data_IF_732035441295
#
_entry.id   IF_732035441295
#
_cell.length_a   1.000
_cell.length_b   1.000
_cell.length_c   1.000
_cell.angle_alpha   90.00
_cell.angle_beta   90.00
_cell.angle_gamma   90.00
#
_symmetry.space_group_name_H-M   'P 1'
#
loop_
_entity.id
_entity.type
_entity.pdbx_description
1 polymer ?
#
# COMPACT_ATOMS: atom_id res chain seq x y z
N UNK A 1 4.15 28.52 -5.89
CA UNK A 1 4.63 27.65 -5.91
C UNK A 1 6.07 26.96 -6.71
N UNK A 2 6.96 27.30 -5.74
CA UNK A 2 8.40 27.15 -6.88
C UNK A 2 8.63 26.34 -7.28
N UNK A 3 8.51 25.80 -8.70
CA UNK A 3 9.19 24.66 -9.23
C UNK A 3 10.85 24.53 -9.43
N UNK A 4 10.91 23.95 -8.40
CA UNK A 4 12.64 23.91 -8.16
C UNK A 4 12.90 22.06 -8.34
N UNK A 5 13.62 21.78 -9.57
CA UNK A 5 13.64 20.16 -9.68
C UNK A 5 14.53 20.14 -8.81
N UNK A 6 15.38 20.50 -7.48
CA UNK A 6 16.69 20.02 -6.96
C UNK A 6 15.96 19.62 -5.49
N UNK A 7 14.56 20.05 -5.31
CA UNK A 7 13.90 19.96 -4.41
C UNK A 7 13.06 18.81 -4.08
N UNK A 8 13.75 17.54 -2.98
CA UNK A 8 13.16 16.55 -2.85
C UNK A 8 12.07 16.24 -3.04
N UNK A 9 11.38 16.87 -2.10
CA UNK A 9 9.55 16.76 -1.86
C UNK A 9 9.40 18.02 -2.73
N UNK A 10 8.55 17.90 -3.47
CA UNK A 10 7.47 19.46 -4.45
C UNK A 10 6.38 18.41 -4.84
N UNK A 11 4.99 19.10 -4.92
CA UNK A 11 4.11 18.49 -5.13
C UNK A 11 4.07 17.83 -6.47
N UNK A 12 4.47 19.01 -7.62
CA UNK A 12 5.15 18.95 -9.08
C UNK A 12 6.34 17.53 -9.34
N UNK A 13 7.19 17.76 -8.32
CA UNK A 13 8.03 16.36 -8.58
C UNK A 13 7.54 15.05 -8.11
N UNK A 14 6.55 15.28 -7.11
CA UNK A 14 6.11 13.72 -6.43
C UNK A 14 4.50 13.17 -7.57
N UNK A 15 4.00 14.13 -8.07
CA UNK A 15 3.32 13.98 -8.78
C UNK A 15 3.69 13.00 -10.45
N UNK A 16 4.62 13.81 -11.29
CA UNK A 16 5.31 13.67 -11.86
C UNK A 16 5.84 11.81 -11.67
N UNK A 17 7.00 12.07 -11.18
CA UNK A 17 7.37 11.10 -10.24
C UNK A 17 6.54 9.58 -9.81
N UNK A 18 5.95 9.97 -9.34
CA UNK A 18 4.46 9.08 -9.03
C UNK A 18 4.18 8.95 -10.52
N UNK A 19 3.45 9.19 -11.43
CA UNK A 19 2.46 9.16 -12.65
C UNK A 19 4.09 8.38 -13.42
N UNK A 20 5.09 8.71 -13.55
CA UNK A 20 6.20 7.32 -14.29
C UNK A 20 5.89 6.47 -13.61
N UNK A 21 5.92 6.26 -12.26
CA UNK A 21 6.30 5.30 -11.06
C UNK A 21 5.26 3.79 -11.92
N UNK A 22 3.90 4.43 -11.32
CA UNK A 22 2.57 3.69 -11.82
C UNK A 22 2.29 3.18 -12.98
N UNK A 23 2.89 4.72 -14.19
CA UNK A 23 2.34 4.39 -15.79
C UNK A 23 3.15 3.18 -16.32
N UNK A 24 4.73 3.06 -16.09
CA UNK A 24 5.64 2.07 -16.09
C UNK A 24 5.56 0.81 -15.70
N UNK A 25 4.97 0.67 -14.50
CA UNK A 25 4.08 -0.66 -13.87
C UNK A 25 3.03 -1.07 -14.42
N UNK A 26 1.85 -0.49 -15.03
CA UNK A 26 0.65 -0.59 -15.92
C UNK A 26 1.30 -0.83 -17.05
N UNK A 27 1.75 -0.09 -17.61
CA UNK A 27 2.11 -0.28 -19.25
C UNK A 27 3.50 -0.82 -19.71
N UNK A 28 4.30 -1.39 -18.85
CA UNK A 28 5.83 -1.78 -19.55
C UNK A 28 6.35 -3.01 -18.41
N UNK A 29 5.59 -3.08 -17.42
CA UNK A 29 5.62 -4.41 -16.82
C UNK A 29 4.96 -5.70 -17.06
N UNK A 30 5.93 -6.23 -17.82
CA UNK A 30 5.38 -7.85 -18.52
C UNK A 30 4.48 -8.56 -18.16
N UNK A 31 4.15 -8.98 -16.71
CA UNK A 31 3.12 -9.41 -15.56
C UNK A 31 2.24 -8.83 -15.58
N UNK A 32 2.01 -7.39 -16.02
CA UNK A 32 0.71 -7.26 -16.20
C UNK A 32 0.22 -7.24 -17.40
N UNK A 33 1.15 -6.54 -18.71
CA UNK A 33 0.30 -7.17 -19.97
C UNK A 33 0.15 -8.40 -20.10
N UNK A 34 0.94 -9.20 -19.78
CA UNK A 34 0.68 -10.91 -19.82
C UNK A 34 -0.69 -11.23 -19.18
N UNK A 35 -1.07 -10.76 -18.14
CA UNK A 35 -2.57 -10.69 -17.65
C UNK A 35 -3.68 -10.10 -18.52
N UNK A 36 -3.79 -8.87 -19.15
CA UNK A 36 -4.40 -8.22 -20.01
C UNK A 36 -4.47 -9.15 -21.47
N UNK A 37 -3.40 -9.30 -21.79
CA UNK A 37 -3.51 -10.49 -22.84
C UNK A 37 -3.97 -11.74 -23.04
N UNK A 38 -4.46 -12.13 -21.66
CA UNK A 38 -4.91 -13.54 -21.76
C UNK A 38 -6.66 -13.53 -21.99
N UNK A 39 -7.27 -12.25 -21.76
CA UNK A 39 -8.69 -12.20 -21.57
C UNK A 39 -8.99 -12.36 -23.27
N UNK A 40 -10.23 -13.23 -23.48
CA UNK A 40 -10.89 -12.84 -24.76
C UNK A 40 -11.10 -11.74 -25.34
N UNK A 41 -11.37 -10.89 -24.75
CA UNK A 41 -12.23 -10.23 -25.65
C UNK A 41 -11.58 -8.38 -24.94
N UNK A 42 -11.66 -7.57 -25.99
CA UNK A 42 -10.92 -6.09 -25.60
C UNK A 42 -12.28 -5.65 -24.42
N UNK A 43 -13.44 -5.95 -24.48
CA UNK A 43 -14.21 -5.34 -23.46
C UNK A 43 -14.31 -5.97 -22.19
N UNK A 44 -13.82 -7.34 -21.75
CA UNK A 44 -13.57 -7.99 -20.27
C UNK A 44 -12.08 -7.25 -19.83
N UNK A 45 -10.94 -7.26 -21.08
CA UNK A 45 -9.49 -6.96 -20.50
C UNK A 45 -10.06 -5.29 -20.03
N UNK A 46 -10.46 -4.82 -20.68
CA UNK A 46 -11.23 -3.08 -20.19
C UNK A 46 -11.87 -3.39 -18.43
N UNK A 47 -12.81 -3.60 -17.99
CA UNK A 47 -13.66 -4.50 -17.22
C UNK A 47 -12.48 -4.52 -15.82
N UNK A 48 -12.12 -5.95 -16.65
CA UNK A 48 -10.65 -6.23 -15.57
C UNK A 48 -9.58 -5.23 -14.93
N UNK A 49 -9.38 -4.69 -15.60
CA UNK A 49 -8.67 -2.63 -15.03
C UNK A 49 -9.51 -1.61 -14.59
N UNK A 50 -10.46 -1.93 -14.66
CA UNK A 50 -11.73 -1.51 -13.66
C UNK A 50 -11.61 -1.56 -12.24
N UNK A 51 -11.83 -2.55 -12.34
CA UNK A 51 -12.01 -3.67 -10.95
C UNK A 51 -10.19 -3.48 -10.39
N UNK A 52 -9.83 -3.48 -10.93
CA UNK A 52 -8.33 -3.55 -10.53
C UNK A 52 -7.87 -2.12 -9.99
N UNK A 53 -8.26 -1.07 -10.69
CA UNK A 53 -8.03 0.27 -10.05
C UNK A 53 -8.66 0.61 -8.81
N UNK A 54 -10.06 -0.06 -8.88
CA UNK A 54 -11.11 0.76 -7.81
C UNK A 54 -10.57 0.09 -6.66
N UNK A 55 -10.51 -1.67 -7.07
CA UNK A 55 -9.90 -2.33 -5.89
C UNK A 55 -8.55 -1.86 -5.08
N UNK A 56 -7.32 -1.21 -5.84
CA UNK A 56 -5.95 -0.74 -5.40
C UNK A 56 -6.46 0.36 -4.43
N UNK A 57 -7.38 1.45 -5.18
CA UNK A 57 -7.82 2.73 -4.70
C UNK A 57 -8.58 2.36 -2.96
N UNK A 58 -8.94 1.67 -2.68
CA UNK A 58 -10.01 0.71 -1.42
C UNK A 58 -8.81 0.45 -0.55
N UNK A 59 -7.71 -0.34 -1.26
CA UNK A 59 -6.33 -0.63 -0.37
C UNK A 59 -5.73 0.22 0.00
N UNK A 60 -5.75 1.35 -0.75
CA UNK A 60 -4.86 2.33 -0.24
C UNK A 60 -5.43 3.30 0.77
N UNK A 61 -7.01 3.28 0.66
CA UNK A 61 -7.64 4.15 1.90
C UNK A 61 -8.03 3.19 3.13
N UNK A 62 -7.33 2.32 2.96
CA UNK A 62 -7.54 1.41 4.18
C UNK A 62 -6.23 1.19 4.94
N UNK A 63 -4.96 1.19 3.62
CA UNK A 63 -3.31 1.52 4.58
C UNK A 63 -3.37 2.69 5.31
N UNK A 64 -4.00 4.20 4.42
CA UNK A 64 -3.43 4.92 4.91
C UNK A 64 -4.41 5.16 6.31
N UNK A 65 -5.61 5.21 6.67
CA UNK A 65 -6.47 4.58 7.80
C UNK A 65 -5.88 3.99 9.28
N UNK A 66 -5.52 3.05 8.68
CA UNK A 66 -4.78 2.27 8.89
C UNK A 66 -3.28 2.33 10.04
N UNK A 67 -2.18 3.37 9.34
CA UNK A 67 -1.33 4.29 9.31
C UNK A 67 -1.56 5.54 10.20
N UNK A 68 -2.69 5.83 9.84
CA UNK A 68 -3.54 7.25 10.81
C UNK A 68 -3.61 6.76 12.36
N UNK A 69 -4.84 5.54 12.48
CA UNK A 69 -5.15 5.20 13.58
C UNK A 69 -3.92 4.60 14.28
N UNK A 70 -2.77 3.85 14.10
CA UNK A 70 -1.19 3.23 14.56
C UNK A 70 -0.60 4.85 14.94
N UNK A 71 -0.87 5.98 14.36
CA UNK A 71 -0.30 7.34 14.82
C UNK A 71 -0.42 8.01 15.67
N UNK A 72 -1.99 7.36 15.96
CA UNK A 72 -2.63 8.29 17.07
C UNK A 72 -2.91 7.47 18.24
N UNK A 73 -2.76 6.19 18.25
CA UNK A 73 -2.01 5.27 19.36
C UNK A 73 -0.76 5.76 20.05
N UNK A 74 -0.33 5.50 18.82
CA UNK A 74 1.42 5.58 19.43
C UNK A 74 2.04 7.12 19.52
N UNK A 75 1.32 7.85 19.40
CA UNK A 75 1.78 9.34 19.76
C UNK A 75 2.59 9.84 20.69
N UNK A 76 2.13 9.47 22.07
CA UNK A 76 2.66 9.23 23.07
C UNK A 76 3.24 8.39 23.59
N UNK A 77 3.18 7.25 23.06
CA UNK A 77 4.23 5.98 23.43
C UNK A 77 4.41 5.27 22.22
N UNK A 78 6.04 5.65 21.91
CA UNK A 78 6.64 5.13 20.64
C UNK A 78 7.34 3.78 21.15
N UNK A 79 6.48 2.55 20.59
CA UNK A 79 7.11 1.46 20.51
C UNK A 79 8.36 0.56 20.09
N UNK A 80 8.81 1.95 19.29
CA UNK A 80 10.15 1.57 18.83
C UNK A 80 11.14 2.01 20.43
N UNK A 81 11.29 3.11 20.65
CA UNK A 81 11.47 3.83 22.17
C UNK A 81 11.68 2.72 23.15
N UNK A 82 10.46 1.92 23.50
CA UNK A 82 9.99 0.80 24.20
C UNK A 82 10.76 -0.51 23.91
N UNK A 83 11.22 -0.89 23.23
CA UNK A 83 12.05 -1.91 22.42
C UNK A 83 10.82 -3.11 22.01
N UNK A 84 9.85 -2.94 22.03
CA UNK A 84 8.08 -3.87 21.41
C UNK A 84 9.02 -4.33 20.03
N UNK A 85 9.49 -3.21 18.94
CA UNK A 85 10.04 -3.57 17.76
C UNK A 85 11.36 -2.79 17.80
N UNK A 86 11.95 -3.29 16.46
CA UNK A 86 13.31 -3.12 16.27
C UNK A 86 13.36 -2.31 15.40
N UNK A 87 12.16 -2.35 14.47
CA UNK A 87 12.37 -1.41 13.06
C UNK A 87 10.74 -0.68 12.51
N UNK A 88 10.96 0.30 12.16
CA UNK A 88 9.06 1.29 11.95
C UNK A 88 8.56 0.80 10.74
N UNK A 89 8.99 -0.36 10.67
CA UNK A 89 8.14 -1.39 9.41
C UNK A 89 7.33 -2.36 10.04
N UNK A 90 7.75 -2.55 11.37
CA UNK A 90 6.84 -4.00 11.90
C UNK A 90 5.70 -3.07 12.84
N UNK A 91 5.77 -1.79 12.97
CA UNK A 91 4.48 -0.62 13.77
C UNK A 91 3.47 -1.15 13.10
N UNK A 92 2.76 -1.55 12.05
CA UNK A 92 1.04 -2.16 11.80
C UNK A 92 1.35 -3.55 12.10
N UNK A 93 1.98 -4.52 11.99
CA UNK A 93 2.08 -5.38 12.31
C UNK A 93 1.67 -5.85 13.86
N UNK A 94 2.72 -5.27 14.50
CA UNK A 94 2.59 -5.05 16.42
C UNK A 94 1.16 -4.13 16.61
N UNK A 95 0.44 -3.28 15.94
CA UNK A 95 -0.72 -2.70 16.21
C UNK A 95 -2.10 -3.69 15.76
N UNK A 96 -1.43 -4.48 15.19
CA UNK A 96 -2.69 -5.47 14.87
C UNK A 96 -2.73 -6.83 15.79
N UNK A 97 -1.67 -7.32 15.97
CA UNK A 97 -1.28 -7.66 17.41
C UNK A 97 -1.83 -7.38 18.84
N UNK A 98 -1.25 -6.01 19.44
CA UNK A 98 -1.66 -5.18 20.20
C UNK A 98 -3.06 -5.22 20.41
N UNK A 99 -3.82 -4.31 19.48
CA UNK A 99 -5.35 -3.75 19.05
C UNK A 99 -6.18 -4.56 18.85
N UNK A 100 -6.27 -5.81 17.78
CA UNK A 100 -7.22 -6.39 17.09
C UNK A 100 -6.47 -7.83 17.34
N UNK A 101 -5.59 -8.37 18.45
CA UNK A 101 -5.59 -9.68 18.75
C UNK A 101 -7.14 -9.89 19.56
N UNK A 102 -7.97 -9.68 20.02
CA UNK A 102 -9.05 -10.27 20.70
C UNK A 102 -10.06 -10.45 19.56
N UNK A 103 -9.88 -9.99 18.47
CA UNK A 103 -10.43 -10.74 17.41
C UNK A 103 -10.05 -11.63 16.87
N UNK A 104 -10.29 -13.34 16.89
CA UNK A 104 -9.84 -14.88 16.80
C UNK A 104 -9.76 -14.52 15.15
N UNK A 105 -8.57 -14.65 14.41
CA UNK A 105 -8.48 -14.85 13.21
C UNK A 105 -7.68 -13.67 12.65
N UNK A 106 -8.09 -12.30 12.57
CA UNK A 106 -7.93 -11.19 12.65
C UNK A 106 -6.29 -10.86 12.44
N UNK A 107 -5.23 -11.26 13.32
CA UNK A 107 -3.75 -11.34 13.19
C UNK A 107 -3.47 -12.37 12.31
N UNK A 108 -4.00 -13.26 11.76
CA UNK A 108 -3.41 -14.83 11.22
C UNK A 108 -3.55 -14.00 10.07
N UNK A 109 -4.92 -13.46 9.40
CA UNK A 109 -5.51 -13.06 8.02
C UNK A 109 -4.72 -12.13 7.41
N UNK A 110 -4.16 -11.02 8.31
CA UNK A 110 -3.56 -10.21 8.39
C UNK A 110 -1.69 -10.56 7.75
N UNK A 111 -1.25 -11.69 8.57
CA UNK A 111 0.00 -12.03 8.42
C UNK A 111 -0.16 -12.88 7.36
N UNK A 112 -1.23 -13.56 6.75
CA UNK A 112 -1.26 -14.39 5.75
C UNK A 112 -1.58 -13.43 4.32
N UNK A 113 -2.28 -12.35 4.22
CA UNK A 113 -2.20 -11.03 3.75
C UNK A 113 -0.71 -10.29 3.20
N UNK A 114 0.06 -10.11 4.09
CA UNK A 114 1.39 -9.40 4.19
C UNK A 114 2.26 -10.91 3.29
N UNK A 115 2.35 -12.12 3.42
CA UNK A 115 2.89 -13.20 2.96
C UNK A 115 2.60 -12.99 1.38
N UNK A 116 1.40 -13.62 1.46
CA UNK A 116 0.75 -12.98 0.17
C UNK A 116 0.70 -11.91 -1.01
N UNK A 117 1.44 -10.98 -0.22
CA UNK A 117 1.42 -9.55 -1.05
C UNK A 117 3.33 -9.44 -1.70
N UNK A 118 4.02 -10.17 -0.21
CA UNK A 118 5.46 -10.30 -0.87
C UNK A 118 6.09 -11.22 -1.56
N UNK A 119 5.16 -12.41 -1.61
CA UNK A 119 5.09 -13.64 -2.77
C UNK A 119 4.82 -13.20 -4.43
#
# INVERSE_FOLDING_TARGET
TNVDIYQRHNLLNVILLGAGLWGNAYSVSQTNLQRVCSVSTIQEARTTLWINIIGTFFIWVVIFLSGLAAFSVYANCDPISQGLIDTKEQILPYFVIDKMGFLWGVPGLFVASLFSGSL
#
